data_IF_634662460349
#
_entry.id   IF_634662460349
#
_cell.length_a   1.000
_cell.length_b   1.000
_cell.length_c   1.000
_cell.angle_alpha   90.00
_cell.angle_beta   90.00
_cell.angle_gamma   90.00
#
_symmetry.space_group_name_H-M   'P 1'
#
loop_
_entity.id
_entity.type
_entity.pdbx_description
1 polymer ?
#
# COMPACT_ATOMS: atom_id res chain seq x y z
N UNK A 1 -13.79 9.59 -2.89
CA UNK A 1 -13.48 7.91 -3.28
C UNK A 1 -13.14 7.30 -2.41
N UNK A 2 -12.51 7.21 -1.90
CA UNK A 2 -12.17 5.76 -0.58
C UNK A 2 -13.20 5.49 0.67
N UNK A 3 -14.01 6.04 1.13
CA UNK A 3 -15.06 5.88 1.86
C UNK A 3 -16.38 5.03 1.32
N UNK A 4 -16.27 5.27 -0.48
CA UNK A 4 -17.44 4.65 -1.21
C UNK A 4 -16.60 3.05 -1.43
N UNK A 5 -15.07 3.02 -1.64
CA UNK A 5 -14.14 2.01 -2.35
C UNK A 5 -14.10 1.18 -1.20
N UNK A 6 -14.51 1.35 0.62
CA UNK A 6 -14.67 0.50 1.59
C UNK A 6 -16.32 0.17 1.96
N UNK A 7 -17.16 0.88 1.40
CA UNK A 7 -18.28 0.23 1.65
C UNK A 7 -19.14 -0.03 0.42
N UNK A 8 -18.23 0.24 -0.39
CA UNK A 8 -19.38 -0.89 -2.10
C UNK A 8 -18.71 -2.69 -1.84
N UNK A 9 -17.48 -2.79 -1.42
CA UNK A 9 -17.33 -4.50 -0.53
C UNK A 9 -17.56 -4.73 0.76
N UNK A 10 -17.72 -3.71 1.42
CA UNK A 10 -18.29 -3.75 2.61
C UNK A 10 -16.49 -4.27 3.29
N UNK A 11 -15.53 -3.73 3.25
CA UNK A 11 -14.29 -3.53 3.43
C UNK A 11 -13.74 -3.21 5.09
N UNK A 12 -13.55 -3.99 5.36
CA UNK A 12 -12.58 -3.68 6.63
C UNK A 12 -11.48 -2.33 6.94
N UNK A 13 -12.53 -1.12 8.00
CA UNK A 13 -11.50 0.10 7.72
C UNK A 13 -9.89 -0.04 7.64
N UNK A 14 -9.79 -0.97 8.23
CA UNK A 14 -8.41 -0.70 8.34
C UNK A 14 -7.42 -1.12 7.48
N UNK A 15 -7.91 -1.29 5.84
CA UNK A 15 -7.24 -1.20 4.82
C UNK A 15 -7.82 0.56 4.16
N UNK A 16 -7.83 1.56 5.09
CA UNK A 16 -8.58 2.97 4.46
C UNK A 16 -7.00 3.49 3.35
N UNK A 17 -5.46 2.65 4.43
CA UNK A 17 -4.75 3.48 3.22
C UNK A 17 -4.70 2.67 1.66
N UNK A 18 -4.89 1.93 1.79
CA UNK A 18 -4.73 1.02 0.30
C UNK A 18 -6.13 1.58 -0.42
N UNK A 19 -7.36 1.69 0.53
CA UNK A 19 -8.09 2.93 -0.20
C UNK A 19 -7.83 4.39 -0.81
N UNK A 20 -7.50 4.88 0.37
CA UNK A 20 -6.84 6.01 -0.29
C UNK A 20 -5.51 6.46 -1.35
N UNK A 21 -4.66 4.98 -1.44
CA UNK A 21 -3.71 4.78 -2.46
C UNK A 21 -4.69 4.21 -3.94
N UNK A 22 -5.34 3.74 -4.02
CA UNK A 22 -6.11 3.45 -5.09
C UNK A 22 -7.25 4.62 -5.27
N UNK A 23 -7.33 5.30 -4.31
CA UNK A 23 -8.42 6.47 -4.98
C UNK A 23 -7.75 7.68 -5.83
N UNK A 24 -6.11 7.83 -5.25
CA UNK A 24 -5.26 8.61 -5.55
C UNK A 24 -4.20 8.27 -6.91
N UNK A 25 -4.21 7.47 -7.04
CA UNK A 25 -3.79 6.53 -8.35
C UNK A 25 -4.82 6.39 -9.45
N UNK A 26 -6.44 6.11 -9.21
CA UNK A 26 -7.42 6.20 -9.70
C UNK A 26 -7.39 8.27 -10.49
N UNK A 27 -7.70 8.83 -9.29
CA UNK A 27 -7.48 10.48 -9.90
C UNK A 27 -6.72 10.54 -11.01
N UNK A 28 -5.38 10.59 -10.54
CA UNK A 28 -4.57 10.89 -11.25
C UNK A 28 -4.64 10.72 -12.79
N UNK A 29 -5.32 9.63 -12.95
CA UNK A 29 -5.49 9.20 -14.30
C UNK A 29 -6.89 8.86 -14.83
N UNK A 30 -7.73 9.33 -14.32
CA UNK A 30 -9.25 9.68 -15.20
C UNK A 30 -9.54 10.97 -14.64
N UNK A 31 -9.33 11.70 -13.66
CA UNK A 31 -10.08 13.47 -14.03
C UNK A 31 -8.52 14.28 -14.87
N UNK A 32 -10.03 14.35 -15.91
CA UNK A 32 -9.72 15.34 -16.69
C UNK A 32 -9.63 17.02 -16.36
N UNK A 33 -8.77 17.63 -16.79
CA UNK A 33 -9.16 19.13 -16.08
C UNK A 33 -9.56 19.70 -17.93
N UNK A 34 -10.40 20.54 -17.18
CA UNK A 34 -11.43 21.22 -18.46
C UNK A 34 -10.81 21.81 -19.31
N UNK A 35 -10.18 22.70 -18.56
CA UNK A 35 -9.29 23.64 -19.40
C UNK A 35 -8.06 23.26 -20.45
N UNK A 36 -7.35 21.80 -19.96
CA UNK A 36 -6.46 21.82 -20.49
C UNK A 36 -6.95 20.32 -21.34
N UNK A 37 -7.86 19.60 -21.36
CA UNK A 37 -8.47 18.12 -21.77
C UNK A 37 -7.66 17.01 -21.46
N UNK A 38 -6.87 17.30 -20.22
CA UNK A 38 -5.83 16.61 -20.37
C UNK A 38 -5.95 15.88 -18.94
N UNK A 39 -5.60 14.40 -18.29
CA UNK A 39 -5.41 13.97 -17.21
C UNK A 39 -3.82 14.18 -16.54
N UNK A 40 -4.08 14.34 -15.29
CA UNK A 40 -2.87 14.55 -14.76
C UNK A 40 -1.55 13.47 -14.77
N UNK A 41 -2.14 12.46 -15.40
CA UNK A 41 -0.92 11.35 -15.57
C UNK A 41 -0.58 11.49 -17.16
N UNK A 42 -1.55 12.48 -18.13
CA UNK A 42 -1.09 12.26 -19.51
C UNK A 42 0.10 13.87 -19.19
N UNK A 43 -0.52 14.83 -18.16
CA UNK A 43 0.53 16.00 -18.32
C UNK A 43 2.00 15.79 -17.70
N UNK A 44 1.76 14.24 -16.87
CA UNK A 44 3.38 14.32 -16.29
C UNK A 44 4.60 13.12 -16.78
N UNK A 45 3.39 11.78 -17.74
CA UNK A 45 3.92 11.19 -18.34
C UNK A 45 4.03 11.30 -19.79
N UNK A 46 3.57 12.11 -20.28
CA UNK A 46 3.49 12.58 -21.75
C UNK A 46 2.38 11.25 -22.49
N UNK A 47 2.21 10.66 -21.86
CA UNK A 47 1.31 9.41 -22.38
C UNK A 47 -0.06 8.85 -21.96
N UNK A 48 -0.89 8.58 -22.46
CA UNK A 48 -2.36 8.43 -22.10
C UNK A 48 -2.42 6.88 -20.90
N UNK A 49 -3.37 7.30 -20.10
CA UNK A 49 -3.23 5.93 -19.21
C UNK A 49 -3.81 4.90 -20.02
N UNK A 50 -3.49 3.35 -19.84
CA UNK A 50 -4.30 2.57 -20.10
C UNK A 50 -5.29 2.46 -19.04
N UNK A 51 -6.63 2.17 -19.95
CA UNK A 51 -7.93 1.74 -19.17
C UNK A 51 -8.17 0.78 -18.76
N UNK A 52 -7.70 -0.08 -19.32
CA UNK A 52 -7.93 -1.79 -19.33
C UNK A 52 -6.97 -2.34 -17.99
N UNK A 53 -6.05 -1.70 -17.26
CA UNK A 53 -5.45 -2.02 -16.45
C UNK A 53 -6.36 -1.90 -14.72
N UNK A 54 -7.10 -0.73 -15.16
CA UNK A 54 -7.77 -0.76 -13.90
C UNK A 54 -8.82 -2.16 -13.60
N UNK A 55 -9.25 -2.69 -12.24
CA UNK A 55 -10.12 -3.43 -11.70
C UNK A 55 -11.06 -3.34 -10.33
N UNK A 56 -12.12 -3.50 -10.39
CA UNK A 56 -12.72 -3.14 -9.07
C UNK A 56 -11.98 -3.45 -8.07
N UNK A 57 -11.83 -2.33 -7.22
CA UNK A 57 -11.20 -2.61 -5.50
C UNK A 57 -12.22 -3.46 -4.53
N UNK A 58 -12.06 -4.35 -3.91
CA UNK A 58 -12.15 -5.43 -3.10
C UNK A 58 -13.05 -6.53 -3.73
N UNK A 59 -12.39 -6.57 -5.26
CA UNK A 59 -12.96 -8.03 -6.15
C UNK A 59 -12.21 -9.09 -5.66
N UNK A 60 -12.75 -9.92 -5.95
CA UNK A 60 -12.25 -11.56 -5.73
C UNK A 60 -11.16 -11.76 -6.82
N UNK A 61 -9.86 -12.17 -6.34
CA UNK A 61 -8.53 -12.44 -7.35
C UNK A 61 -7.59 -13.50 -6.48
N UNK A 62 -6.99 -14.32 -7.97
CA UNK A 62 -6.66 -15.01 -7.11
C UNK A 62 -5.07 -14.71 -7.89
N UNK A 63 -4.14 -14.63 -6.83
CA UNK A 63 -2.89 -14.55 -7.07
C UNK A 63 -1.81 -15.59 -7.36
N UNK A 64 -0.83 -15.46 -8.30
CA UNK A 64 0.30 -16.90 -8.52
C UNK A 64 0.87 -16.45 -7.53
N UNK A 65 1.41 -17.54 -6.94
CA UNK A 65 2.42 -18.11 -5.75
C UNK A 65 3.90 -18.51 -7.06
N UNK A 66 4.30 -17.14 -7.45
CA UNK A 66 5.34 -17.03 -7.87
C UNK A 66 6.92 -17.64 -6.66
N UNK A 67 6.61 -19.21 -6.62
CA UNK A 67 7.23 -19.91 -5.87
C UNK A 67 8.30 -19.40 -4.80
N UNK A 68 7.73 -18.64 -4.13
CA UNK A 68 7.21 -18.22 -2.58
C UNK A 68 7.37 -19.33 -1.78
N UNK A 69 7.08 -19.98 -1.82
CA UNK A 69 6.47 -21.39 -0.99
C UNK A 69 7.52 -22.71 -1.99
N UNK A 70 7.66 -23.75 -1.36
CA UNK A 70 8.39 -24.77 -2.25
C UNK A 70 6.79 -25.98 -2.03
N UNK A 71 6.00 -25.40 -3.05
CA UNK A 71 5.27 -26.47 -3.17
C UNK A 71 5.43 -27.43 -4.24
N UNK A 72 4.76 -28.33 -3.68
CA UNK A 72 4.82 -30.22 -4.32
C UNK A 72 3.86 -29.85 -5.67
N UNK A 73 4.72 -30.82 -6.76
CA UNK A 73 4.16 -31.06 -7.74
C UNK A 73 2.48 -30.88 -7.85
N UNK A 74 1.71 -31.17 -7.08
CA UNK A 74 0.30 -30.95 -7.19
C UNK A 74 -0.18 -30.03 -5.95
N UNK A 75 0.25 -29.64 -5.38
CA UNK A 75 -0.22 -28.22 -4.16
C UNK A 75 -0.32 -27.11 -6.00
N UNK A 76 -1.80 -26.43 -4.92
CA UNK A 76 -1.91 -25.12 -5.34
C UNK A 76 -1.04 -24.25 -6.02
N UNK A 77 -0.66 -23.60 -6.94
CA UNK A 77 0.30 -22.56 -7.26
C UNK A 77 -0.52 -20.85 -7.05
N UNK A 78 -1.84 -21.24 -6.55
CA UNK A 78 -2.90 -19.71 -6.64
C UNK A 78 -3.91 -19.50 -5.50
N UNK A 79 -2.95 -18.69 -4.90
CA UNK A 79 -4.34 -18.17 -3.70
C UNK A 79 -4.78 -17.37 -3.41
N UNK A 80 -5.98 -17.43 -3.13
CA UNK A 80 -7.32 -16.55 -3.15
C UNK A 80 -7.19 -15.40 -2.28
N UNK A 81 -7.33 -14.38 -3.15
CA UNK A 81 -7.29 -13.03 -2.28
C UNK A 81 -8.22 -11.87 -2.80
N UNK A 82 -7.67 -10.27 -1.94
CA UNK A 82 -8.90 -9.60 -2.23
C UNK A 82 -7.94 -8.35 -2.72
N UNK A 83 -8.31 -7.72 -3.91
CA UNK A 83 -7.86 -6.94 -4.32
C UNK A 83 -7.63 -5.07 -4.09
N UNK A 84 -6.95 -4.80 -3.58
CA UNK A 84 -6.58 -3.76 -2.57
C UNK A 84 -5.66 -2.84 -3.20
N UNK A 85 -4.85 -2.72 -4.50
CA UNK A 85 -4.82 -1.65 -5.31
C UNK A 85 -3.36 -1.80 -6.17
N UNK A 86 -3.00 -0.23 -6.34
CA UNK A 86 -1.89 -0.60 -7.73
C UNK A 86 -0.15 -0.22 -6.89
N UNK A 87 0.53 -1.27 -7.30
CA UNK A 87 2.06 -0.83 -6.43
C UNK A 87 2.54 0.62 -7.18
N UNK A 88 3.02 1.22 -6.20
CA UNK A 88 3.71 2.60 -6.61
C UNK A 88 4.88 2.71 -7.07
N UNK A 89 5.32 1.48 -7.36
CA UNK A 89 6.88 1.37 -7.82
C UNK A 89 6.83 0.31 -9.36
N UNK A 90 6.43 -0.91 -9.55
CA UNK A 90 6.13 -1.38 -9.99
C UNK A 90 4.69 -2.05 -11.17
N UNK A 91 4.74 -2.60 -11.99
CA UNK A 91 3.02 -2.85 -12.71
C UNK A 91 2.77 -4.01 -12.04
N UNK A 92 2.27 -3.90 -10.78
CA UNK A 92 2.02 -4.72 -9.91
C UNK A 92 0.85 -4.43 -9.36
N UNK A 93 0.08 -5.50 -8.58
CA UNK A 93 -1.04 -5.34 -8.02
C UNK A 93 -0.77 -5.51 -7.04
N UNK A 94 -1.41 -4.71 -5.42
CA UNK A 94 -1.63 -4.87 -4.14
C UNK A 94 -2.53 -5.74 -3.96
N UNK A 95 -2.42 -6.48 -3.70
CA UNK A 95 -3.60 -7.51 -3.08
C UNK A 95 -3.74 -8.26 -1.29
N UNK A 96 -4.63 -8.17 -0.67
CA UNK A 96 -4.79 -9.44 0.26
C UNK A 96 -5.12 -10.67 0.07
N UNK A 97 -3.94 -11.37 0.43
CA UNK A 97 -4.25 -12.99 0.31
C UNK A 97 -4.40 -13.18 1.42
N UNK A 98 -5.51 -14.11 1.42
CA UNK A 98 -6.09 -14.92 2.60
C UNK A 98 -5.80 -15.99 3.17
N UNK A 99 -4.26 -16.59 2.45
CA UNK A 99 -4.11 -17.37 3.63
C UNK A 99 -2.82 -17.15 3.75
N UNK A 100 -1.98 -16.32 3.85
CA UNK A 100 -0.70 -15.39 4.19
C UNK A 100 -1.34 -14.34 4.93
N UNK A 101 -2.60 -13.79 5.27
CA UNK A 101 -3.26 -12.35 5.75
C UNK A 101 -2.49 -11.36 5.59
N UNK A 102 -1.23 -11.41 4.59
CA UNK A 102 -0.66 -10.29 4.30
C UNK A 102 -1.11 -9.67 2.63
N UNK A 103 -0.69 -8.22 2.93
CA UNK A 103 -0.69 -7.22 1.51
C UNK A 103 0.20 -7.49 0.89
N UNK A 104 0.33 -8.29 -0.35
CA UNK A 104 1.51 -8.59 -1.22
C UNK A 104 1.13 -7.79 -2.77
N UNK A 105 2.46 -7.88 -3.43
CA UNK A 105 2.56 -6.89 -4.39
C UNK A 105 2.59 -8.33 -5.55
N UNK A 106 2.26 -8.30 -6.36
CA UNK A 106 2.11 -9.46 -7.59
C UNK A 106 1.58 -8.73 -8.93
N UNK A 107 2.20 -9.40 -10.14
CA UNK A 107 2.23 -8.86 -11.40
C UNK A 107 1.02 -10.31 -11.83
N UNK A 108 0.93 -10.91 -11.10
CA UNK A 108 0.21 -12.05 -12.43
C UNK A 108 -0.69 -12.75 -11.42
N UNK A 109 -1.86 -11.87 -11.67
CA UNK A 109 -3.17 -11.65 -10.82
C UNK A 109 -4.54 -12.22 -11.68
N UNK A 110 -5.21 -12.30 -11.36
CA UNK A 110 -6.22 -13.14 -12.39
C UNK A 110 -7.85 -12.53 -11.14
N UNK A 111 -8.48 -11.93 -11.80
CA UNK A 111 -9.69 -11.06 -11.49
C UNK A 111 -10.96 -11.91 -11.56
N UNK A 112 -11.80 -11.76 -10.51
CA UNK A 112 -13.29 -12.45 -10.33
C UNK A 112 -13.88 -10.96 -10.45
N UNK A 113 -14.51 -9.82 -11.20
CA UNK A 113 -15.77 -9.42 -11.03
C UNK A 113 -16.87 -9.17 -11.06
N UNK A 114 -17.00 -10.68 -11.58
CA UNK A 114 -18.47 -10.98 -11.48
C UNK A 114 -19.22 -11.28 -10.45
N UNK A 115 -19.02 -11.51 -9.40
CA UNK A 115 -19.04 -11.08 -8.34
C UNK A 115 -18.94 -9.78 -7.23
N UNK A 116 -18.77 -8.70 -6.85
CA UNK A 116 -18.35 -7.61 -6.12
C UNK A 116 -18.71 -8.14 -5.15
N UNK A 117 -19.89 -8.48 -4.52
CA UNK A 117 -20.12 -8.66 -2.96
C UNK A 117 -19.64 -10.24 -2.61
N UNK A 118 -18.65 -9.92 -2.11
CA UNK A 118 -18.09 -10.24 -0.93
C UNK A 118 -19.02 -11.38 -0.24
N UNK A 119 -18.45 -12.53 0.71
CA UNK A 119 -19.81 -13.48 0.99
C UNK A 119 -19.45 -12.66 2.49
N UNK A 120 -21.34 -12.15 3.05
CA UNK A 120 -21.17 -11.41 4.13
C UNK A 120 -20.52 -11.87 5.50
N UNK A 121 -19.60 -12.74 5.60
CA UNK A 121 -19.11 -13.65 6.09
C UNK A 121 -17.44 -13.53 6.28
N UNK A 122 -16.80 -12.92 6.28
CA UNK A 122 -15.68 -12.31 7.00
C UNK A 122 -15.51 -12.25 8.31
N UNK A 123 -15.63 -13.27 9.46
CA UNK A 123 -15.75 -13.00 10.33
C UNK A 123 -14.74 -12.56 11.24
N UNK A 124 -14.65 -10.88 11.00
CA UNK A 124 -13.74 -10.36 11.70
C UNK A 124 -13.07 -10.44 12.88
N UNK A 125 -13.76 -11.07 13.90
CA UNK A 125 -13.46 -10.88 14.99
C UNK A 125 -11.71 -12.00 15.54
N UNK A 126 -11.40 -12.86 14.10
CA UNK A 126 -10.08 -13.27 14.40
C UNK A 126 -9.22 -12.48 14.06
N UNK A 127 -9.44 -11.49 13.12
CA UNK A 127 -8.25 -10.51 12.73
C UNK A 127 -7.87 -9.73 14.41
N UNK A 128 -8.77 -9.07 14.30
CA UNK A 128 -8.72 -7.81 15.53
C UNK A 128 -7.60 -8.41 16.40
N UNK A 129 -7.78 -9.54 17.17
CA UNK A 129 -7.23 -10.17 18.15
C UNK A 129 -5.64 -10.64 17.39
N UNK A 130 -5.43 -10.58 16.27
CA UNK A 130 -4.20 -11.48 15.78
C UNK A 130 -3.49 -10.02 15.41
N UNK A 131 -3.50 -8.95 15.10
CA UNK A 131 -2.76 -7.64 15.22
C UNK A 131 -2.18 -7.37 16.76
N UNK A 132 -3.37 -7.54 17.56
CA UNK A 132 -2.77 -7.19 19.21
C UNK A 132 -1.64 -8.63 19.30
N UNK A 133 -1.94 -10.05 19.30
CA UNK A 133 -0.62 -11.09 19.10
C UNK A 133 0.32 -10.61 18.36
N UNK A 134 0.12 -10.17 17.50
CA UNK A 134 1.21 -9.45 16.26
C UNK A 134 2.07 -8.59 16.98
N UNK A 135 1.08 -7.61 17.43
CA UNK A 135 2.24 -6.41 18.14
C UNK A 135 3.25 -7.19 19.59
N UNK A 136 2.56 -8.05 20.32
CA UNK A 136 3.04 -8.29 21.56
C UNK A 136 4.02 -9.53 21.29
N UNK A 137 4.09 -9.75 20.19
CA UNK A 137 5.34 -10.80 19.50
C UNK A 137 6.41 -10.07 19.55
N UNK A 138 6.00 -8.40 19.12
CA UNK A 138 7.39 -7.34 18.61
C UNK A 138 7.61 -6.72 20.18
N UNK A 139 8.18 -7.71 21.34
CA UNK A 139 8.53 -6.87 22.71
C UNK A 139 9.50 -5.78 22.57
N UNK A 140 8.88 -4.68 23.13
CA UNK A 140 9.72 -3.19 22.99
C UNK A 140 10.82 -3.18 24.36
N UNK A 141 11.50 -4.54 24.24
CA UNK A 141 12.68 -4.14 25.17
C UNK A 141 14.12 -4.67 24.85
N UNK A 142 14.32 -4.85 23.21
CA UNK A 142 15.94 -4.91 22.58
C UNK A 142 15.97 -3.62 21.86
N UNK A 143 14.99 -2.66 21.58
CA UNK A 143 15.52 -1.56 20.95
C UNK A 143 16.17 -0.35 22.03
N UNK A 144 16.29 -0.80 23.09
CA UNK A 144 16.78 0.44 23.97
C UNK A 144 18.04 0.17 25.12
N UNK A 145 19.10 -0.62 24.24
CA UNK A 145 20.04 -1.09 24.22
C UNK A 145 21.48 -0.61 23.25
N UNK A 146 21.43 0.48 22.82
CA UNK A 146 22.04 1.74 22.38
C UNK A 146 21.78 3.42 23.14
N UNK A 147 22.02 3.22 24.17
CA UNK A 147 21.95 4.88 24.45
C UNK A 147 23.73 5.22 24.52
N UNK A 148 23.51 6.26 23.37
CA UNK A 148 25.34 6.80 23.29
C UNK A 148 25.33 7.50 24.92
N UNK A 149 26.53 7.57 25.96
CA UNK A 149 26.85 7.88 26.64
C UNK A 149 26.95 9.50 26.31
N UNK A 150 26.61 10.72 27.27
CA UNK A 150 26.97 11.91 27.91
C UNK A 150 28.09 11.81 27.62
N UNK A 151 28.86 12.91 26.58
CA UNK A 151 30.00 13.03 26.52
C UNK A 151 30.32 14.85 25.97
N UNK A 152 30.01 15.25 26.92
CA UNK A 152 30.74 17.24 27.26
C UNK A 152 30.65 18.36 25.62
N UNK A 153 29.90 19.20 25.92
CA UNK A 153 29.87 19.89 24.77
C UNK A 153 30.66 21.07 25.34
N UNK A 154 31.72 21.89 24.68
CA UNK A 154 32.53 22.89 24.74
C UNK A 154 31.55 24.26 23.97
N UNK A 155 31.31 25.54 24.83
CA UNK A 155 30.57 26.24 24.27
C UNK A 155 31.33 27.60 23.42
N UNK A 156 31.21 27.50 22.79
CA UNK A 156 31.68 28.50 21.85
C UNK A 156 31.03 29.00 20.32
N UNK A 157 30.63 30.23 20.64
CA UNK A 157 30.61 31.12 19.76
C UNK A 157 29.51 31.40 18.82
N UNK A 158 28.40 31.41 18.85
CA UNK A 158 27.57 31.40 17.67
C UNK A 158 27.15 32.86 16.50
N UNK A 159 28.08 33.71 17.34
CA UNK A 159 28.01 35.05 17.19
C UNK A 159 28.94 35.46 15.63
N UNK A 160 29.94 34.62 15.28
CA UNK A 160 31.24 34.42 14.39
C UNK A 160 30.69 34.01 13.12
N UNK A 161 29.94 33.17 13.20
CA UNK A 161 28.79 32.35 11.74
C UNK A 161 27.94 33.36 10.86
N UNK A 162 27.91 34.49 11.91
CA UNK A 162 26.44 35.45 10.68
C UNK A 162 26.99 36.56 10.37
N UNK A 163 28.92 36.61 10.92
CA UNK A 163 29.43 38.00 10.22
C UNK A 163 29.95 37.58 9.17
N UNK A 164 30.80 36.33 8.92
CA UNK A 164 31.08 35.72 7.61
C UNK A 164 30.50 35.38 6.05
N UNK A 165 28.98 35.34 6.73
CA UNK A 165 28.19 35.13 5.92
C UNK A 165 27.97 36.22 4.79
N UNK A 166 27.64 37.38 5.43
CA UNK A 166 27.64 38.68 4.96
C UNK A 166 28.52 39.68 3.90
N UNK A 167 30.06 38.92 3.51
CA UNK A 167 30.47 39.49 2.67
C UNK A 167 31.15 38.21 1.59
N UNK A 168 30.45 37.59 1.28
CA UNK A 168 30.74 37.25 -0.22
C UNK A 168 29.53 37.09 -1.31
N UNK A 169 30.08 37.86 -2.18
CA UNK A 169 29.24 38.77 -3.24
C UNK A 169 28.04 36.97 -4.52
#
# INVERSE_FOLDING_TARGET
>A
MCRTLLNENSLPKYFWAEAINTSCYILNRISIRSILKKTPYELWRGRKPNISYFHTFGCKCFIHNNGKEHLGKFDSKVDEGIFLGYSSTSRAYRCFNKRTLLVEESMHVIFDESNPKLPKEVNVDDCVDFIENGVSKINIDEVKREEFTEGDAPQEDYQDALHNQTLRW
#
